data_IF_856572958781
#
_entry.id   IF_856572958781
#
_cell.length_a   1.000
_cell.length_b   1.000
_cell.length_c   1.000
_cell.angle_alpha   90.00
_cell.angle_beta   90.00
_cell.angle_gamma   90.00
#
_symmetry.space_group_name_H-M   'P 1'
#
loop_
_entity.id
_entity.type
_entity.pdbx_description
1 polymer ?
#
# COMPACT_ATOMS: atom_id res chain seq x y z
N UNK A 1 -3.44 4.56 18.12
CA UNK A 1 -3.98 5.43 17.27
C UNK A 1 -5.48 4.85 16.43
N UNK A 2 -6.70 5.38 16.79
CA UNK A 2 -7.54 4.96 15.87
C UNK A 2 -7.03 3.97 14.70
N UNK A 3 -7.26 2.96 14.47
CA UNK A 3 -6.92 2.37 13.08
C UNK A 3 -8.02 2.55 12.02
N UNK A 4 -8.34 3.23 11.14
CA UNK A 4 -8.97 3.65 9.94
C UNK A 4 -8.89 2.39 9.09
N UNK A 5 -9.91 1.58 9.36
CA UNK A 5 -9.68 0.25 7.98
C UNK A 5 -9.44 0.86 6.67
N UNK A 6 -8.37 0.04 5.76
CA UNK A 6 -8.09 0.34 4.75
C UNK A 6 -8.70 -0.49 3.53
N UNK A 7 -9.39 -0.17 2.22
CA UNK A 7 -10.28 -0.77 1.16
C UNK A 7 -9.25 -1.35 0.47
N UNK A 8 -9.61 -2.85 0.70
CA UNK A 8 -8.67 -3.73 -0.78
C UNK A 8 -7.45 -4.13 -0.25
N UNK A 9 -6.66 -3.93 0.68
CA UNK A 9 -5.17 -4.20 1.26
C UNK A 9 -5.25 -5.93 1.88
N UNK A 10 -6.22 -6.35 1.21
CA UNK A 10 -5.79 -8.09 1.61
C UNK A 10 -6.16 -8.72 3.21
N UNK A 11 -6.13 -7.49 4.54
CA UNK A 11 -6.69 -7.83 5.56
C UNK A 11 -8.25 -7.31 5.88
N UNK A 12 -8.74 -7.90 6.23
CA UNK A 12 -10.12 -7.95 6.76
C UNK A 12 -10.37 -7.56 8.43
N UNK A 13 -10.27 -5.56 8.13
CA UNK A 13 -10.67 -4.94 9.42
C UNK A 13 -11.84 -4.77 9.28
N UNK A 14 -12.69 -4.54 8.33
CA UNK A 14 -13.61 -4.58 8.87
C UNK A 14 -14.65 -5.31 7.81
N UNK A 15 -16.24 -5.67 9.03
CA UNK A 15 -17.36 -6.50 8.38
C UNK A 15 -19.27 -6.31 8.62
N UNK A 16 -19.23 -6.07 7.62
CA UNK A 16 -21.05 -6.07 8.33
C UNK A 16 -21.92 -6.71 7.48
N UNK A 17 -23.47 -7.06 7.85
CA UNK A 17 -24.49 -7.64 6.70
C UNK A 17 -25.17 -6.55 6.46
N UNK A 18 -25.17 -6.40 5.21
CA UNK A 18 -25.62 -5.42 4.41
C UNK A 18 -27.47 -6.15 3.53
N UNK A 19 -27.79 -5.69 3.47
CA UNK A 19 -29.02 -6.23 2.47
C UNK A 19 -29.00 -7.79 2.68
N UNK A 20 -28.07 -8.68 3.42
CA UNK A 20 -28.53 -10.07 4.02
C UNK A 20 -27.49 -10.61 3.46
N UNK A 21 -26.52 -9.89 3.07
CA UNK A 21 -25.05 -9.99 2.25
C UNK A 21 -24.01 -9.82 3.64
N UNK A 22 -23.18 -10.78 3.50
CA UNK A 22 -21.73 -10.30 4.48
C UNK A 22 -20.90 -9.98 3.40
N UNK A 23 -20.32 -8.60 3.95
CA UNK A 23 -19.51 -7.87 3.10
C UNK A 23 -18.76 -7.94 4.11
N UNK A 24 -17.46 -7.26 3.88
CA UNK A 24 -16.18 -6.85 4.05
C UNK A 24 -15.29 -5.30 2.91
N UNK A 25 -14.44 -5.27 4.12
CA UNK A 25 -13.56 -4.30 3.39
C UNK A 25 -12.94 -4.78 2.28
N UNK A 26 -12.68 -5.83 2.26
CA UNK A 26 -11.77 -7.14 1.00
C UNK A 26 -13.09 -7.25 0.06
N UNK A 27 -14.64 -7.39 0.16
CA UNK A 27 -15.62 -7.36 -1.12
C UNK A 27 -15.54 -6.29 -2.51
N UNK A 28 -15.96 -7.15 -3.47
CA UNK A 28 -15.86 -6.30 -4.60
C UNK A 28 -14.64 -5.17 -5.08
N UNK A 29 -13.30 -5.54 -4.68
CA UNK A 29 -12.13 -4.65 -4.86
C UNK A 29 -11.82 -4.61 -6.50
N UNK A 30 -12.34 -5.11 -7.10
CA UNK A 30 -12.52 -5.04 -8.64
C UNK A 30 -13.61 -4.04 -8.86
N UNK A 31 -13.96 -3.21 -8.44
CA UNK A 31 -14.88 -2.38 -8.77
C UNK A 31 -14.13 -0.83 -7.63
N UNK A 32 -13.17 -1.34 -6.90
CA UNK A 32 -12.72 -0.41 -6.11
C UNK A 32 -11.06 -0.76 -5.71
N UNK A 33 -10.51 -0.37 -6.74
CA UNK A 33 -9.33 -0.79 -7.14
C UNK A 33 -8.46 0.02 -5.35
N UNK A 34 -7.29 -0.50 -4.98
CA UNK A 34 -6.66 0.36 -4.02
C UNK A 34 -5.50 1.22 -4.17
N UNK A 35 -5.62 1.46 -6.13
CA UNK A 35 -5.33 2.63 -6.44
C UNK A 35 -6.14 3.37 -7.26
N UNK A 36 -6.96 4.24 -6.51
CA UNK A 36 -8.29 5.25 -6.85
C UNK A 36 -7.88 6.71 -7.00
N UNK A 37 -8.69 7.74 -7.28
CA UNK A 37 -8.51 8.79 -7.00
C UNK A 37 -8.55 9.98 -5.88
N UNK A 38 -8.96 8.64 -4.53
CA UNK A 38 -8.84 9.34 -3.52
C UNK A 38 -7.88 8.73 -2.76
N UNK A 39 -7.07 7.54 -3.34
CA UNK A 39 -5.83 7.22 -2.41
C UNK A 39 -4.69 7.26 -2.99
N UNK A 40 -4.78 7.54 -4.50
CA UNK A 40 -3.97 8.21 -5.09
C UNK A 40 -2.99 9.16 -4.69
N UNK A 41 -1.05 9.12 -4.26
CA UNK A 41 -0.71 10.10 -3.73
C UNK A 41 -1.13 10.62 -2.66
N UNK A 42 -1.82 9.85 -1.67
CA UNK A 42 -2.66 10.61 -0.32
C UNK A 42 -1.48 10.58 0.79
N UNK A 43 -0.28 9.74 0.61
CA UNK A 43 0.44 9.41 1.77
C UNK A 43 0.60 8.12 2.83
N UNK A 44 -0.69 7.67 2.51
CA UNK A 44 -0.94 6.09 2.61
C UNK A 44 -0.39 5.28 1.83
N UNK A 45 -0.44 3.83 2.77
CA UNK A 45 0.28 2.73 1.42
C UNK A 45 -1.07 2.13 1.44
N UNK A 46 -1.88 2.19 0.70
CA UNK A 46 -2.83 1.74 0.62
C UNK A 46 -3.14 0.09 -0.43
N UNK A 47 -2.22 0.31 -0.92
CA UNK A 47 -2.13 -0.91 -1.94
C UNK A 47 -1.43 -2.11 -0.83
N UNK A 48 -1.00 -3.36 -1.29
CA UNK A 48 -0.30 -3.97 -0.34
C UNK A 48 1.26 -3.64 -0.95
N UNK A 49 1.42 -3.87 -2.56
CA UNK A 49 3.05 -3.24 -3.15
C UNK A 49 3.30 -1.25 -3.36
N UNK A 50 2.51 -0.92 -3.23
CA UNK A 50 2.14 0.53 -2.59
C UNK A 50 2.03 1.59 -4.15
N UNK A 51 1.35 0.71 -4.76
CA UNK A 51 1.09 1.56 -5.89
C UNK A 51 -0.06 2.64 -5.91
N UNK A 52 -0.26 3.22 -5.49
CA UNK A 52 -1.13 3.91 -4.87
C UNK A 52 -0.29 5.11 -4.80
N UNK A 53 0.89 4.60 -3.84
CA UNK A 53 1.99 5.74 -3.93
C UNK A 53 3.25 6.14 -4.73
N UNK A 54 2.88 5.50 -5.43
CA UNK A 54 4.51 4.92 -6.45
C UNK A 54 4.39 6.63 -7.77
N UNK A 55 5.21 6.08 -8.06
CA UNK A 55 5.50 7.10 -9.61
C UNK A 55 5.07 9.00 -8.83
N UNK A 56 5.50 9.09 -7.87
CA UNK A 56 5.06 10.39 -7.06
C UNK A 56 6.94 11.64 -7.04
N UNK A 57 6.28 12.36 -7.26
CA UNK A 57 7.53 13.29 -7.29
C UNK A 57 8.33 13.49 -5.67
N UNK A 58 9.28 12.30 -5.58
CA UNK A 58 9.94 12.12 -4.30
C UNK A 58 11.49 12.15 -4.45
N UNK A 59 12.09 13.06 -3.98
CA UNK A 59 13.93 13.15 -3.98
C UNK A 59 14.33 11.99 -4.05
N UNK A 60 14.17 10.76 -3.38
CA UNK A 60 14.73 9.50 -3.35
C UNK A 60 14.19 8.62 -5.25
N UNK A 61 13.06 8.85 -5.11
CA UNK A 61 12.50 8.19 -6.46
C UNK A 61 12.36 8.37 -7.90
N UNK A 62 12.43 9.87 -8.00
CA UNK A 62 12.49 10.52 -9.06
C UNK A 62 11.84 9.96 -10.34
N UNK A 63 10.17 9.98 -9.97
CA UNK A 63 9.30 9.79 -11.15
C UNK A 63 9.61 7.90 -11.33
N UNK A 64 10.79 7.34 -10.34
CA UNK A 64 10.65 5.63 -10.81
C UNK A 64 9.67 5.17 -9.96
N UNK A 65 9.48 4.30 -10.64
CA UNK A 65 7.96 3.22 -10.47
C UNK A 65 8.52 2.34 -8.55
N UNK A 66 8.69 2.86 -7.70
CA UNK A 66 8.95 2.58 -6.53
C UNK A 66 8.74 3.69 -5.05
N UNK A 67 9.13 2.63 -4.00
CA UNK A 67 8.89 3.65 -2.94
C UNK A 67 9.97 4.16 -2.00
N UNK A 68 10.22 4.96 -1.97
CA UNK A 68 11.43 5.37 -0.57
C UNK A 68 11.92 4.12 0.60
N UNK A 69 12.76 3.77 0.09
CA UNK A 69 12.93 2.56 1.77
C UNK A 69 14.55 3.02 2.18
N UNK A 70 14.00 3.00 3.30
CA UNK A 70 15.77 3.32 3.87
C UNK A 70 16.25 1.34 4.29
N UNK A 71 17.41 1.13 3.60
CA UNK A 71 17.56 -0.64 3.88
C UNK A 71 18.07 -0.83 5.48
N UNK A 72 17.52 -1.76 5.94
CA UNK A 72 17.46 -2.27 7.03
C UNK A 72 19.36 -2.73 7.38
N UNK A 73 19.59 -3.70 6.10
CA UNK A 73 21.23 -3.63 6.48
C UNK A 73 22.21 -2.91 6.46
N UNK A 74 22.47 -1.73 5.21
CA UNK A 74 23.01 -0.57 5.02
C UNK A 74 22.67 1.05 5.69
N UNK A 75 21.37 1.03 6.04
CA UNK A 75 20.91 2.23 6.47
C UNK A 75 21.29 2.95 4.96
N UNK A 76 21.28 2.97 3.99
CA UNK A 76 21.30 3.29 3.01
C UNK A 76 19.77 4.37 2.61
N UNK A 77 19.38 5.06 2.24
CA UNK A 77 18.27 5.80 1.29
C UNK A 77 17.94 5.19 0.00
N UNK A 78 17.19 3.92 -0.49
CA UNK A 78 16.90 4.01 -2.14
C UNK A 78 15.70 3.93 -2.08
N UNK A 79 14.99 3.91 -3.94
CA UNK A 79 14.00 3.58 -4.36
C UNK A 79 13.27 2.13 -4.06
N UNK A 80 13.17 1.49 -3.41
CA UNK A 80 12.39 0.24 -3.79
C UNK A 80 11.77 0.10 -4.86
N UNK A 81 11.87 -0.93 -5.99
CA UNK A 81 10.93 -1.13 -6.81
C UNK A 81 9.36 -1.40 -6.18
N UNK A 82 8.53 -1.49 -7.12
CA UNK A 82 7.26 -1.86 -6.35
C UNK A 82 7.29 -3.48 -6.60
N UNK A 83 8.25 -4.20 -7.25
CA UNK A 83 8.27 -5.49 -7.63
C UNK A 83 8.94 -6.29 -6.16
N UNK A 84 9.10 -5.61 -5.69
CA UNK A 84 10.04 -5.91 -4.27
C UNK A 84 9.38 -5.73 -2.92
N UNK A 85 8.28 -4.96 -3.47
CA UNK A 85 7.18 -4.62 -2.44
C UNK A 85 6.01 -6.44 -1.55
N UNK A 86 5.43 -6.42 -0.63
CA UNK A 86 4.87 -7.33 0.04
C UNK A 86 5.56 -9.46 -0.85
N UNK A 87 6.87 -9.15 -0.89
CA UNK A 87 7.42 -10.37 -1.39
C UNK A 87 7.70 -11.59 -0.03
N UNK A 88 8.03 -10.86 0.80
CA UNK A 88 7.99 -11.60 2.08
C UNK A 88 9.27 -11.59 2.70
N UNK A 89 9.85 -10.81 1.63
CA UNK A 89 11.64 -10.21 2.54
C UNK A 89 11.14 -9.17 3.03
N UNK A 90 12.58 -8.73 4.03
CA UNK A 90 12.38 -7.65 4.94
C UNK A 90 13.41 -6.62 4.02
N UNK A 91 12.88 -5.77 3.36
CA UNK A 91 14.60 -5.05 2.93
C UNK A 91 14.59 -4.09 3.38
N UNK A 92 13.36 -2.94 3.86
CA UNK A 92 13.49 -1.66 4.33
C UNK A 92 13.47 -1.93 5.95
N UNK A 93 14.18 -0.66 6.98
CA UNK A 93 13.50 -0.24 8.07
C UNK A 93 11.92 -0.43 7.99
N UNK A 94 10.88 -1.17 8.68
CA UNK A 94 9.63 -1.11 8.61
C UNK A 94 9.08 -2.17 8.20
N UNK A 95 9.54 -2.99 7.41
CA UNK A 95 9.05 -3.67 6.14
C UNK A 95 8.79 -3.22 4.79
N UNK A 96 8.64 -4.02 3.94
CA UNK A 96 8.36 -3.85 2.63
C UNK A 96 7.66 -4.90 1.40
#
# INVERSE_FOLDING_TARGET
LPHFPTLCDGYNDYSETIDGIFETDETNCERWPCDNQYTRHDGLWNCPDGADEAQFFHPVCHQSIGHPCLLHNTTELICLPLANSNDGIIDCYGGT
#
